data_IF_534957448121
#
_entry.id   IF_534957448121
#
_cell.length_a   1.000
_cell.length_b   1.000
_cell.length_c   1.000
_cell.angle_alpha   90.00
_cell.angle_beta   90.00
_cell.angle_gamma   90.00
#
_symmetry.space_group_name_H-M   'P 1'
#
loop_
_entity.id
_entity.type
_entity.pdbx_description
1 polymer ?
#
# COMPACT_ATOMS: atom_id res chain seq x y z
N UNK A 1 42.35 15.30 27.63
CA UNK A 1 41.21 15.31 26.98
C UNK A 1 40.00 15.12 26.08
N UNK A 2 40.49 15.82 24.89
CA UNK A 2 39.37 16.10 23.69
C UNK A 2 39.66 14.79 22.85
N UNK A 3 40.98 14.31 22.62
CA UNK A 3 40.53 12.64 22.17
C UNK A 3 39.64 11.91 22.38
N UNK A 4 39.93 11.84 24.14
CA UNK A 4 38.93 11.22 24.59
C UNK A 4 37.41 10.95 24.36
N UNK A 5 37.04 12.10 24.42
CA UNK A 5 35.67 12.88 24.19
C UNK A 5 34.92 12.32 23.03
N UNK A 6 35.90 12.85 21.90
CA UNK A 6 35.33 12.98 20.51
C UNK A 6 35.16 11.06 20.04
N UNK A 7 36.58 10.11 21.27
CA UNK A 7 35.77 8.82 20.81
C UNK A 7 34.58 8.39 21.49
N UNK A 8 34.14 9.08 22.44
CA UNK A 8 32.78 8.78 23.42
C UNK A 8 31.64 9.19 22.60
N UNK A 9 31.93 10.36 22.25
CA UNK A 9 30.80 11.22 21.11
C UNK A 9 30.69 10.53 19.91
N UNK A 10 31.70 9.76 19.23
CA UNK A 10 31.05 8.72 17.86
C UNK A 10 30.60 7.54 18.43
N UNK A 11 31.30 6.76 19.63
CA UNK A 11 30.74 5.85 19.80
C UNK A 11 29.16 5.81 20.44
N UNK A 12 28.34 7.06 20.72
CA UNK A 12 27.50 7.60 20.96
C UNK A 12 26.35 7.60 19.74
N UNK A 13 26.84 8.37 19.22
CA UNK A 13 26.78 8.42 17.46
C UNK A 13 26.67 7.16 16.62
N UNK A 14 27.18 6.49 17.28
CA UNK A 14 27.24 4.90 16.96
C UNK A 14 26.06 4.04 17.23
N UNK A 15 25.48 4.58 17.95
CA UNK A 15 24.43 3.25 18.61
C UNK A 15 24.99 2.76 20.05
N UNK A 16 26.14 2.92 20.39
CA UNK A 16 27.27 1.90 21.02
C UNK A 16 26.60 2.18 22.47
N UNK A 17 26.76 1.74 23.41
CA UNK A 17 26.46 1.47 25.07
C UNK A 17 27.76 1.98 25.52
N UNK A 18 27.44 3.27 26.59
CA UNK A 18 29.13 3.91 26.94
C UNK A 18 28.79 2.60 28.55
N UNK A 19 30.45 2.63 28.72
CA UNK A 19 30.85 2.31 30.08
C UNK A 19 30.17 3.07 31.04
N UNK A 20 29.89 2.65 32.24
CA UNK A 20 29.60 3.99 33.16
C UNK A 20 30.49 5.24 33.60
N UNK A 21 31.60 4.30 33.43
CA UNK A 21 33.22 5.40 33.17
C UNK A 21 32.90 6.69 32.26
N UNK A 22 33.01 6.25 30.76
CA UNK A 22 32.47 7.01 29.62
C UNK A 22 30.91 8.31 29.81
N UNK A 23 29.90 7.29 30.21
CA UNK A 23 29.04 8.24 30.50
C UNK A 23 29.20 9.14 31.54
N UNK A 24 29.98 8.82 32.78
CA UNK A 24 30.26 9.50 33.83
C UNK A 24 30.84 10.83 33.34
N UNK A 25 32.20 10.82 32.74
CA UNK A 25 32.73 11.60 31.93
C UNK A 25 32.32 12.34 31.03
N UNK A 26 31.18 12.19 30.20
CA UNK A 26 30.13 12.48 29.19
C UNK A 26 29.27 13.62 30.20
N UNK A 27 28.73 13.27 31.46
CA UNK A 27 28.52 14.26 32.52
C UNK A 27 29.01 15.10 32.55
N UNK A 28 30.32 14.84 33.08
CA UNK A 28 31.11 15.86 34.08
C UNK A 28 31.46 16.92 32.73
N UNK A 29 31.83 16.79 32.07
CA UNK A 29 31.97 17.56 30.59
C UNK A 29 31.26 18.39 30.00
N UNK A 30 29.61 17.98 30.07
CA UNK A 30 28.71 18.46 30.09
C UNK A 30 28.00 19.55 31.22
N UNK A 31 28.56 19.56 32.17
CA UNK A 31 28.27 19.96 33.74
C UNK A 31 28.89 21.63 33.16
N UNK A 32 30.06 21.60 32.81
CA UNK A 32 30.96 22.62 32.38
C UNK A 32 30.52 23.44 30.57
N UNK A 33 29.08 22.79 30.30
CA UNK A 33 29.03 23.63 29.01
C UNK A 33 28.15 24.56 28.99
N UNK A 34 27.99 25.10 28.39
CA UNK A 34 26.69 26.40 28.25
C UNK A 34 25.88 26.12 26.70
N UNK A 35 26.15 25.23 26.57
CA UNK A 35 25.09 24.64 24.96
C UNK A 35 24.14 23.04 25.14
N UNK A 36 23.11 22.95 24.57
CA UNK A 36 22.69 21.45 24.67
C UNK A 36 23.38 20.62 23.50
N UNK A 37 24.51 20.48 23.40
CA UNK A 37 25.54 19.53 22.66
C UNK A 37 25.44 18.84 23.02
N UNK A 38 26.35 18.72 24.52
CA UNK A 38 27.16 17.49 24.95
C UNK A 38 25.86 16.81 26.15
N UNK A 39 25.11 17.76 26.25
CA UNK A 39 23.60 17.11 27.52
C UNK A 39 22.89 16.48 26.25
N UNK A 40 23.01 16.74 24.76
CA UNK A 40 22.15 15.28 24.02
C UNK A 40 22.84 14.61 23.44
N UNK A 41 24.70 14.27 23.71
CA UNK A 41 25.24 13.11 23.44
C UNK A 41 25.22 12.62 25.03
N UNK A 42 24.81 13.17 26.35
CA UNK A 42 24.33 12.09 27.47
C UNK A 42 22.75 11.93 27.07
N UNK A 43 22.20 12.74 27.11
CA UNK A 43 20.74 12.24 26.47
C UNK A 43 21.05 11.10 25.42
N UNK A 44 21.38 11.10 24.33
CA UNK A 44 21.42 9.41 23.55
C UNK A 44 22.15 8.33 24.07
N UNK A 45 23.15 9.16 24.42
CA UNK A 45 23.77 7.82 25.29
C UNK A 45 22.75 7.12 26.35
N UNK A 46 22.55 7.77 27.10
CA UNK A 46 20.82 7.32 27.71
C UNK A 46 19.71 6.30 27.46
N UNK A 47 19.50 6.74 26.32
CA UNK A 47 18.58 5.96 25.17
C UNK A 47 19.28 4.58 24.44
N UNK A 48 20.73 5.19 23.92
CA UNK A 48 21.05 3.89 23.63
C UNK A 48 21.27 2.85 24.38
N UNK A 49 21.56 2.94 25.42
CA UNK A 49 21.28 1.97 26.69
C UNK A 49 20.18 1.32 27.15
N UNK A 50 18.69 1.86 26.51
CA UNK A 50 17.54 1.39 27.27
C UNK A 50 17.24 1.92 28.24
N UNK A 51 17.81 3.51 28.76
CA UNK A 51 17.45 4.27 30.19
C UNK A 51 16.90 5.62 29.74
N UNK A 52 15.47 5.25 28.97
CA UNK A 52 14.76 6.14 28.41
C UNK A 52 14.32 7.34 29.06
N UNK A 53 13.64 6.22 30.47
CA UNK A 53 13.17 6.86 32.08
C UNK A 53 14.18 8.07 32.88
N UNK A 54 15.64 7.63 32.85
CA UNK A 54 16.36 8.77 32.86
C UNK A 54 16.62 9.71 31.71
N UNK A 55 16.90 9.09 30.48
CA UNK A 55 16.82 10.62 29.70
C UNK A 55 15.83 11.25 29.40
N UNK A 56 14.63 10.65 29.74
CA UNK A 56 13.24 12.05 29.33
C UNK A 56 13.60 12.94 30.52
N UNK A 57 13.53 13.43 31.70
CA UNK A 57 13.56 14.67 32.28
C UNK A 57 15.09 15.21 31.86
N UNK A 58 16.06 14.51 31.48
CA UNK A 58 17.47 15.39 31.02
C UNK A 58 16.60 15.88 29.45
N UNK A 59 16.14 15.27 28.86
CA UNK A 59 15.00 15.71 27.49
C UNK A 59 13.99 17.11 28.11
N UNK A 60 13.34 16.70 28.86
CA UNK A 60 12.07 17.55 29.23
C UNK A 60 13.24 19.37 29.45
N UNK A 61 14.28 19.28 30.35
CA UNK A 61 14.50 20.14 30.73
C UNK A 61 15.72 20.78 29.67
N UNK A 62 16.24 19.88 28.54
CA UNK A 62 16.77 20.89 27.30
C UNK A 62 15.91 21.50 26.83
N UNK A 63 14.72 20.78 26.60
CA UNK A 63 13.54 21.56 25.66
C UNK A 63 13.32 22.97 26.40
N UNK A 64 12.96 22.88 27.86
CA UNK A 64 12.77 23.92 28.43
C UNK A 64 13.78 25.36 28.42
N UNK A 65 15.31 24.98 28.14
CA UNK A 65 16.00 25.57 28.14
C UNK A 65 16.66 25.80 26.96
N UNK A 66 16.15 25.02 26.06
CA UNK A 66 16.51 25.62 24.57
C UNK A 66 15.50 25.07 23.79
N UNK A 67 14.26 26.25 24.18
CA UNK A 67 13.53 25.89 23.09
C UNK A 67 13.00 26.06 21.74
N UNK A 68 14.07 26.23 21.13
CA UNK A 68 14.37 26.20 19.74
C UNK A 68 15.34 25.46 19.28
N UNK A 69 15.84 24.60 19.80
CA UNK A 69 16.98 23.48 18.87
C UNK A 69 16.00 22.87 18.59
N UNK A 70 16.19 22.67 17.62
CA UNK A 70 15.34 21.25 16.67
C UNK A 70 15.99 20.03 17.48
N UNK A 71 17.40 19.63 17.43
CA UNK A 71 17.73 18.23 18.19
C UNK A 71 17.10 17.83 19.53
N UNK A 72 17.07 18.78 20.21
CA UNK A 72 16.55 18.91 21.82
C UNK A 72 14.90 18.15 21.22
N UNK A 73 14.29 18.89 20.59
CA UNK A 73 12.76 17.90 19.97
C UNK A 73 13.26 16.70 19.57
N UNK A 74 13.92 16.27 18.90
CA UNK A 74 14.06 15.03 17.93
C UNK A 74 14.94 13.88 18.40
N UNK A 75 16.06 14.68 19.77
CA UNK A 75 15.76 13.40 21.37
C UNK A 75 14.90 13.29 22.34
N UNK A 76 14.06 13.91 22.13
CA UNK A 76 12.84 14.14 23.18
C UNK A 76 11.76 12.90 22.65
N UNK A 77 11.56 13.40 21.21
CA UNK A 77 10.58 12.58 20.70
C UNK A 77 11.11 10.82 20.58
N UNK A 78 12.22 11.02 20.19
CA UNK A 78 12.93 9.56 20.64
C UNK A 78 12.94 8.85 21.58
N UNK A 79 13.00 9.72 22.97
CA UNK A 79 13.34 9.08 24.02
C UNK A 79 11.33 8.51 24.45
N UNK A 80 10.80 9.83 24.13
CA UNK A 80 9.55 9.51 24.28
C UNK A 80 8.68 7.85 23.26
N UNK A 81 9.14 7.41 22.10
CA UNK A 81 8.90 6.36 21.63
C UNK A 81 9.23 5.10 21.98
N UNK A 82 10.92 5.12 22.50
CA UNK A 82 11.34 3.90 23.35
C UNK A 82 10.28 3.86 24.93
N UNK A 83 9.92 4.80 25.04
CA UNK A 83 9.00 4.72 26.18
C UNK A 83 7.41 4.21 25.88
N UNK A 84 7.28 3.73 24.52
CA UNK A 84 5.61 3.53 24.28
C UNK A 84 4.62 5.06 24.22
N UNK A 85 5.26 6.45 24.81
CA UNK A 85 4.69 7.19 24.77
C UNK A 85 4.13 8.17 23.49
N UNK A 86 3.37 7.39 22.81
CA UNK A 86 3.31 7.63 21.31
C UNK A 86 2.54 8.93 20.92
N UNK A 87 1.45 9.09 21.94
CA UNK A 87 0.88 10.68 22.18
C UNK A 87 1.55 11.87 22.00
N UNK A 88 2.63 11.50 23.09
CA UNK A 88 3.43 12.76 23.37
C UNK A 88 4.74 12.83 22.26
N UNK A 89 5.00 12.11 22.03
CA UNK A 89 6.21 11.40 20.45
C UNK A 89 5.68 12.81 19.24
N UNK A 90 4.71 12.56 19.00
CA UNK A 90 4.04 13.30 17.38
C UNK A 90 3.52 14.32 18.17
N UNK A 91 3.00 15.05 19.32
CA UNK A 91 2.87 16.29 19.77
C UNK A 91 4.34 16.67 19.37
N UNK A 92 5.42 16.50 20.04
CA UNK A 92 7.26 17.00 19.94
C UNK A 92 7.69 17.02 18.50
N UNK A 93 7.23 15.82 17.47
CA UNK A 93 7.63 15.81 16.89
C UNK A 93 6.76 17.16 15.70
N UNK A 94 5.47 17.25 15.92
CA UNK A 94 4.66 18.51 15.06
C UNK A 94 5.60 19.78 15.17
N UNK A 95 6.02 19.80 16.50
CA UNK A 95 6.56 21.30 17.01
C UNK A 95 8.29 21.11 16.65
N UNK A 96 9.03 20.08 16.25
CA UNK A 96 10.03 19.63 15.51
C UNK A 96 9.77 20.38 13.81
N UNK A 97 8.81 19.78 13.49
CA UNK A 97 8.42 20.22 11.89
C UNK A 97 7.98 21.52 11.74
N UNK A 98 7.77 22.31 12.77
CA UNK A 98 7.27 24.13 12.78
C UNK A 98 8.49 24.13 12.62
N UNK A 99 9.60 24.03 13.63
CA UNK A 99 11.04 24.84 13.18
C UNK A 99 11.34 24.42 12.10
N UNK A 100 11.49 23.26 11.42
CA UNK A 100 12.06 22.49 10.12
C UNK A 100 11.20 22.20 9.58
N UNK A 101 10.69 23.04 8.53
CA UNK A 101 9.59 21.69 7.66
C UNK A 101 10.30 20.92 7.10
N UNK A 102 10.32 19.65 6.90
CA UNK A 102 10.30 18.80 5.95
C UNK A 102 12.13 18.38 6.80
N UNK A 103 12.50 18.55 7.72
CA UNK A 103 14.09 17.74 8.22
C UNK A 103 13.57 16.83 7.95
N UNK A 104 15.01 16.05 7.33
CA UNK A 104 15.03 14.40 7.04
C UNK A 104 14.89 13.64 8.41
N UNK A 105 15.53 13.91 9.79
CA UNK A 105 16.00 13.30 10.94
C UNK A 105 14.44 13.68 11.74
N UNK A 106 13.42 14.43 11.45
CA UNK A 106 12.30 14.42 11.85
C UNK A 106 11.28 13.45 11.12
N UNK A 107 11.50 14.05 9.93
CA UNK A 107 10.53 12.41 9.42
C UNK A 107 11.34 11.40 9.35
N UNK A 108 12.59 10.48 9.43
CA UNK A 108 12.49 9.29 10.16
C UNK A 108 12.13 8.68 11.29
N UNK A 109 11.66 9.68 12.46
CA UNK A 109 11.88 9.63 13.78
C UNK A 109 10.06 9.84 13.25
N UNK A 110 9.40 10.25 12.36
CA UNK A 110 7.96 10.21 12.46
C UNK A 110 7.77 8.63 11.46
N UNK A 111 8.61 8.23 10.58
CA UNK A 111 8.59 6.73 10.46
C UNK A 111 8.36 5.40 11.34
N UNK A 112 9.29 5.58 12.80
CA UNK A 112 9.47 5.30 13.22
C UNK A 112 8.14 5.36 14.44
N UNK A 113 8.15 6.35 14.51
CA UNK A 113 6.71 6.17 15.30
C UNK A 113 4.84 5.73 14.31
N UNK A 114 5.26 6.03 13.13
CA UNK A 114 4.23 5.00 12.41
C UNK A 114 4.50 3.41 12.82
N UNK A 115 5.43 3.07 12.58
CA UNK A 115 5.64 1.47 12.69
C UNK A 115 5.48 1.14 13.89
N UNK A 116 5.68 1.98 15.05
CA UNK A 116 5.16 1.77 16.33
C UNK A 116 4.05 1.33 16.56
N UNK A 117 2.73 2.38 15.87
CA UNK A 117 1.53 2.34 15.79
C UNK A 117 0.98 1.55 14.69
N UNK A 118 1.51 0.94 13.94
CA UNK A 118 1.06 -0.19 13.37
C UNK A 118 0.57 0.12 11.77
N UNK A 119 1.13 1.86 11.46
CA UNK A 119 0.65 2.35 10.69
C UNK A 119 1.66 2.14 9.23
N UNK A 120 1.92 0.88 9.08
CA UNK A 120 2.67 0.46 7.69
C UNK A 120 2.48 1.24 6.43
N UNK A 121 1.54 1.90 6.23
CA UNK A 121 1.53 2.44 4.98
C UNK A 121 2.02 4.14 5.04
N UNK A 122 1.60 4.63 6.37
CA UNK A 122 2.32 5.98 6.39
C UNK A 122 4.09 5.89 6.92
N UNK A 123 4.72 4.81 7.84
CA UNK A 123 6.12 4.93 7.69
C UNK A 123 6.42 4.49 6.13
N UNK A 124 6.02 3.60 5.39
CA UNK A 124 6.29 3.32 4.34
C UNK A 124 6.58 4.66 3.14
N UNK A 125 5.93 5.25 3.08
CA UNK A 125 5.64 6.91 2.60
C UNK A 125 6.76 8.02 3.33
N UNK A 126 7.04 7.95 4.60
CA UNK A 126 7.92 8.60 5.28
C UNK A 126 9.11 8.21 4.79
N UNK A 127 10.08 6.50 5.24
CA UNK A 127 10.83 5.99 4.63
C UNK A 127 11.18 6.32 2.89
N UNK A 128 9.96 6.09 1.94
CA UNK A 128 10.39 6.55 0.75
C UNK A 128 10.75 8.54 0.35
N UNK A 129 10.23 9.02 1.14
CA UNK A 129 10.50 10.51 1.16
C UNK A 129 12.00 10.75 2.09
N UNK A 130 12.70 10.19 2.95
CA UNK A 130 13.64 10.18 3.09
C UNK A 130 14.67 10.17 1.78
N UNK A 131 14.51 8.62 1.46
CA UNK A 131 15.17 7.62 0.48
C UNK A 131 15.39 8.49 -0.74
N UNK A 132 14.55 9.20 -0.76
CA UNK A 132 14.15 9.94 -2.74
C UNK A 132 15.13 11.58 -2.51
N UNK A 133 15.49 12.02 -1.29
CA UNK A 133 16.41 13.11 -0.64
C UNK A 133 18.11 12.48 -0.69
N UNK A 134 18.44 11.26 0.35
CA UNK A 134 19.35 10.29 0.32
C UNK A 134 19.03 9.32 -0.01
N UNK A 135 19.56 8.58 -0.93
CA UNK A 135 19.21 6.90 -1.45
C UNK A 135 20.16 6.47 -0.67
N UNK A 136 21.39 6.62 0.03
CA UNK A 136 22.26 6.17 1.16
C UNK A 136 22.20 6.77 2.81
N UNK A 137 21.51 7.20 3.00
CA UNK A 137 20.77 7.33 4.47
C UNK A 137 20.75 5.71 5.59
N UNK A 138 21.80 5.03 6.11
CA UNK A 138 21.69 4.28 6.80
C UNK A 138 20.33 4.06 7.06
N UNK A 139 20.07 4.54 8.04
CA UNK A 139 18.97 4.49 9.13
C UNK A 139 17.60 4.21 8.31
N UNK A 140 17.56 5.20 7.36
CA UNK A 140 15.84 5.58 6.44
C UNK A 140 16.09 3.59 5.58
N UNK A 141 17.18 3.12 5.34
CA UNK A 141 17.60 1.90 4.75
C UNK A 141 16.99 0.74 5.98
N UNK A 142 17.71 1.22 7.01
CA UNK A 142 17.36 -0.16 7.86
C UNK A 142 15.44 0.01 7.83
N UNK A 143 15.13 1.27 8.23
CA UNK A 143 13.51 1.21 8.16
C UNK A 143 12.36 0.78 6.89
N UNK A 144 13.56 0.79 5.54
CA UNK A 144 12.99 0.05 4.95
C UNK A 144 12.96 -1.24 5.10
N UNK A 145 14.35 -2.01 5.56
CA UNK A 145 14.79 -3.12 5.40
C UNK A 145 13.28 -3.50 6.61
N UNK A 146 13.62 -3.00 7.63
CA UNK A 146 12.68 -3.56 8.86
C UNK A 146 10.93 -3.22 8.36
N UNK A 147 10.66 -2.50 7.22
CA UNK A 147 9.34 -2.49 6.90
C UNK A 147 8.91 -3.65 6.01
N UNK A 148 10.17 -3.76 5.05
CA UNK A 148 10.31 -5.26 3.90
C UNK A 148 10.44 -6.16 4.92
N UNK A 149 10.69 -6.50 5.76
CA UNK A 149 10.81 -7.57 6.47
C UNK A 149 10.00 -8.51 7.60
N UNK A 150 8.60 -7.35 7.80
CA UNK A 150 7.79 -7.46 8.71
C UNK A 150 6.51 -8.09 7.17
N UNK A 151 6.98 -7.94 6.02
CA UNK A 151 6.25 -8.41 4.63
C UNK A 151 6.71 -9.35 3.55
N UNK A 152 7.45 -10.26 4.47
CA UNK A 152 8.40 -10.96 3.69
C UNK A 152 7.95 -12.92 4.00
N UNK A 153 7.35 -13.90 3.08
CA UNK A 153 8.82 -14.65 3.07
C UNK A 153 9.45 -14.02 1.68
N UNK A 154 10.87 -13.92 1.83
CA UNK A 154 11.93 -13.82 0.62
C UNK A 154 11.90 -12.90 -0.19
N UNK A 155 12.46 -11.98 -0.19
CA UNK A 155 13.28 -10.98 -1.38
C UNK A 155 12.51 -10.69 -2.94
N UNK A 156 12.40 -9.82 -3.05
CA UNK A 156 12.73 -8.87 -4.24
C UNK A 156 12.53 -7.90 -4.31
N UNK A 157 13.09 -6.65 -4.12
CA UNK A 157 12.97 -5.61 -5.03
C UNK A 157 14.18 -5.10 -6.24
N UNK A 158 13.08 -5.62 -7.42
CA UNK A 158 13.29 -4.79 -8.72
C UNK A 158 12.33 -5.29 -9.93
N UNK A 159 12.07 -4.50 -9.81
CA UNK A 159 11.30 -4.03 -11.31
C UNK A 159 12.20 -3.44 -12.27
N UNK A 160 13.11 -3.90 -11.91
CA UNK A 160 14.47 -3.07 -12.58
C UNK A 160 15.54 -4.58 -13.12
N UNK A 161 15.20 -5.37 -13.44
CA UNK A 161 15.86 -5.90 -14.70
C UNK A 161 14.66 -7.12 -15.46
N UNK A 162 13.93 -6.06 -16.32
CA UNK A 162 13.18 -6.03 -17.48
C UNK A 162 12.84 -7.79 -17.71
N UNK A 163 12.11 -8.11 -17.23
CA UNK A 163 11.26 -9.65 -17.61
C UNK A 163 12.39 -10.60 -18.11
N UNK A 164 13.17 -11.39 -18.04
CA UNK A 164 14.31 -12.21 -18.73
C UNK A 164 13.74 -13.12 -19.78
N UNK A 165 13.98 -12.29 -21.10
CA UNK A 165 13.49 -12.74 -22.64
C UNK A 165 13.47 -14.14 -22.64
N UNK A 166 14.54 -14.73 -22.35
CA UNK A 166 14.72 -16.53 -21.80
C UNK A 166 13.37 -17.11 -21.03
N UNK A 167 13.36 -16.63 -20.04
CA UNK A 167 11.88 -16.98 -19.48
C UNK A 167 10.62 -16.54 -19.82
N UNK A 168 10.03 -15.97 -20.28
CA UNK A 168 9.37 -15.39 -20.79
C UNK A 168 9.35 -16.78 -21.64
N UNK A 169 9.95 -16.56 -23.00
CA UNK A 169 9.92 -17.56 -24.01
C UNK A 169 10.01 -19.02 -23.99
N UNK A 170 10.62 -19.42 -23.06
CA UNK A 170 10.36 -20.81 -22.18
C UNK A 170 9.36 -20.96 -21.37
N UNK A 171 8.51 -20.24 -20.48
CA UNK A 171 6.98 -20.55 -20.08
C UNK A 171 5.81 -20.38 -21.27
N UNK A 172 6.05 -19.54 -22.59
CA UNK A 172 5.68 -19.70 -23.18
C UNK A 172 5.56 -20.65 -24.35
N UNK A 173 6.67 -21.21 -24.28
CA UNK A 173 6.92 -22.34 -25.00
C UNK A 173 6.18 -24.14 -24.10
N UNK A 174 6.44 -23.60 -22.92
CA UNK A 174 5.82 -24.70 -21.83
C UNK A 174 4.70 -24.64 -21.89
N UNK A 175 3.69 -23.41 -21.76
CA UNK A 175 2.39 -23.45 -21.70
C UNK A 175 2.00 -24.12 -22.89
N UNK A 176 2.45 -23.79 -24.37
CA UNK A 176 2.28 -23.96 -25.87
C UNK A 176 2.37 -25.63 -25.59
N UNK A 177 3.23 -26.38 -25.50
CA UNK A 177 3.30 -27.92 -25.34
C UNK A 177 2.47 -28.48 -24.33
N UNK A 178 2.27 -28.21 -23.26
CA UNK A 178 1.03 -28.36 -22.35
C UNK A 178 -0.38 -28.20 -22.81
N UNK A 179 -0.57 -27.63 -24.09
CA UNK A 179 -2.11 -27.14 -25.31
C UNK A 179 -2.93 -26.20 -24.59
N UNK A 180 -1.87 -25.06 -23.58
CA UNK A 180 -2.73 -24.23 -22.86
C UNK A 180 -3.19 -23.36 -23.59
N UNK A 181 -4.16 -22.34 -23.61
CA UNK A 181 -4.35 -21.15 -24.49
C UNK A 181 -3.97 -19.91 -23.64
N UNK A 182 -3.42 -19.16 -23.69
CA UNK A 182 -2.79 -18.04 -23.23
C UNK A 182 -2.19 -16.95 -23.53
N UNK A 183 -2.26 -15.66 -23.00
CA UNK A 183 -1.54 -13.93 -23.91
C UNK A 183 -0.64 -13.90 -22.75
N UNK A 184 0.34 -13.45 -22.61
CA UNK A 184 1.54 -12.22 -22.21
C UNK A 184 1.06 -10.79 -22.08
N UNK A 185 0.31 -10.28 -20.75
CA UNK A 185 0.30 -8.98 -20.85
C UNK A 185 1.34 -8.48 -20.03
N UNK A 186 1.94 -7.87 -20.23
CA UNK A 186 2.95 -7.01 -19.49
C UNK A 186 3.52 -7.81 -18.18
N UNK A 187 3.37 -7.78 -16.68
CA UNK A 187 3.94 -8.80 -15.93
C UNK A 187 2.79 -10.16 -15.76
N UNK A 188 1.98 -10.39 -16.61
CA UNK A 188 1.05 -11.37 -16.24
C UNK A 188 1.19 -12.51 -17.62
N UNK A 189 0.54 -13.35 -17.01
CA UNK A 189 -0.01 -14.34 -18.36
C UNK A 189 -1.10 -14.44 -17.73
N UNK A 190 -2.39 -14.50 -18.79
CA UNK A 190 -3.81 -15.16 -18.94
C UNK A 190 -3.66 -16.31 -19.15
N UNK A 191 -4.26 -17.59 -18.54
CA UNK A 191 -4.01 -18.30 -18.93
C UNK A 191 -5.55 -19.43 -19.04
N UNK A 192 -6.30 -19.66 -20.28
CA UNK A 192 -7.33 -20.35 -20.16
C UNK A 192 -7.15 -22.10 -19.06
N UNK A 193 -7.83 -22.12 -18.47
CA UNK A 193 -7.80 -23.41 -17.98
C UNK A 193 -8.85 -24.43 -18.36
N UNK A 194 -8.44 -25.71 -18.01
CA UNK A 194 -9.32 -26.82 -18.39
C UNK A 194 -10.96 -26.78 -18.07
N UNK A 195 -10.85 -26.00 -16.55
CA UNK A 195 -12.68 -25.90 -16.98
C UNK A 195 -13.20 -24.87 -17.20
N UNK A 196 -12.21 -24.46 -17.89
CA UNK A 196 -13.13 -23.16 -18.67
C UNK A 196 -12.49 -21.75 -18.54
N UNK A 197 -12.00 -21.89 -17.24
CA UNK A 197 -11.39 -20.02 -16.45
C UNK A 197 -10.20 -19.94 -17.12
N UNK A 198 -10.36 -18.45 -16.87
CA UNK A 198 -8.91 -17.58 -17.24
C UNK A 198 -8.40 -17.20 -15.66
N UNK A 199 -6.92 -18.07 -15.83
CA UNK A 199 -6.19 -17.95 -14.67
C UNK A 199 -5.62 -16.77 -15.10
N UNK A 200 -5.41 -15.72 -14.32
CA UNK A 200 -4.27 -14.35 -14.45
C UNK A 200 -2.91 -14.88 -12.72
N UNK A 201 -2.26 -14.76 -13.81
CA UNK A 201 -0.63 -15.64 -13.20
C UNK A 201 0.44 -14.20 -13.01
N UNK A 202 1.21 -13.51 -12.43
CA UNK A 202 1.97 -12.89 -12.17
C UNK A 202 3.40 -13.57 -12.38
N UNK A 203 4.60 -13.39 -14.00
CA UNK A 203 5.22 -13.71 -14.28
C UNK A 203 6.25 -13.48 -13.40
N UNK A 204 6.39 -12.30 -12.60
CA UNK A 204 7.48 -11.63 -11.96
C UNK A 204 7.46 -12.88 -10.74
N UNK A 205 6.05 -13.09 -10.13
CA UNK A 205 6.32 -14.10 -9.52
C UNK A 205 6.61 -15.49 -9.36
N UNK A 206 6.35 -15.75 -10.66
CA UNK A 206 6.63 -17.66 -11.51
C UNK A 206 8.28 -17.57 -11.12
N UNK A 207 9.03 -15.96 -12.05
CA UNK A 207 10.19 -15.69 -11.59
C UNK A 207 10.91 -15.97 -10.46
N UNK A 208 10.60 -15.12 -9.62
CA UNK A 208 11.58 -14.50 -8.18
C UNK A 208 11.27 -16.33 -7.72
N UNK A 209 10.26 -16.77 -7.92
CA UNK A 209 10.19 -18.66 -7.78
C UNK A 209 11.26 -19.48 -7.90
N UNK A 210 11.44 -18.98 -9.28
CA UNK A 210 12.67 -19.53 -9.96
C UNK A 210 13.83 -19.61 -9.35
N UNK A 211 14.70 -20.42 -8.25
CA UNK A 211 16.01 -19.99 -7.97
C UNK A 211 17.09 -20.69 -8.88
N UNK A 212 17.37 -20.12 -9.42
CA UNK A 212 18.04 -19.39 -10.29
C UNK A 212 19.68 -20.05 -10.50
N UNK A 213 19.64 -20.96 -9.90
CA UNK A 213 20.99 -21.86 -9.87
C UNK A 213 20.88 -23.26 -9.78
N UNK A 214 19.73 -23.92 -9.30
CA UNK A 214 19.60 -25.27 -8.46
C UNK A 214 18.71 -26.40 -9.65
N UNK A 215 17.98 -25.73 -10.52
CA UNK A 215 17.28 -26.27 -11.59
C UNK A 215 17.41 -25.51 -12.67
N UNK A 216 16.62 -26.80 -13.84
CA UNK A 216 17.04 -25.75 -15.18
C UNK A 216 15.80 -25.41 -15.77
N UNK A 217 16.09 -24.62 -16.41
CA UNK A 217 14.85 -22.64 -16.57
C UNK A 217 13.72 -24.12 -17.53
N UNK A 218 14.21 -24.92 -18.36
CA UNK A 218 12.83 -26.08 -19.13
C UNK A 218 12.32 -26.62 -18.27
N UNK A 219 12.67 -27.67 -17.19
CA UNK A 219 12.15 -28.14 -16.25
C UNK A 219 11.56 -27.59 -15.80
N UNK A 220 11.81 -26.52 -15.33
CA UNK A 220 10.79 -25.56 -13.85
C UNK A 220 9.38 -24.96 -14.74
N UNK A 221 10.32 -24.60 -16.07
CA UNK A 221 8.59 -24.04 -16.84
C UNK A 221 7.91 -25.05 -16.94
N UNK A 222 8.04 -26.49 -17.66
CA UNK A 222 7.53 -27.76 -17.76
C UNK A 222 6.69 -28.02 -16.58
N UNK A 223 7.05 -28.05 -15.55
CA UNK A 223 6.09 -28.52 -14.04
C UNK A 223 5.43 -27.08 -13.87
N UNK A 224 5.69 -26.38 -13.89
CA UNK A 224 4.84 -25.10 -13.98
C UNK A 224 3.55 -25.04 -15.19
N UNK A 225 3.76 -25.26 -16.34
CA UNK A 225 2.69 -25.44 -17.41
C UNK A 225 2.10 -26.93 -16.87
N UNK A 226 2.21 -27.86 -16.02
CA UNK A 226 1.12 -28.87 -15.96
C UNK A 226 0.83 -28.62 -14.90
N UNK A 227 0.95 -27.87 -13.45
CA UNK A 227 0.71 -27.33 -12.61
C UNK A 227 -0.33 -26.55 -13.00
N UNK A 228 -0.19 -25.21 -13.77
CA UNK A 228 -1.07 -24.72 -13.94
C UNK A 228 -2.55 -25.09 -14.80
N UNK A 229 -2.10 -26.32 -15.63
CA UNK A 229 -3.15 -26.88 -16.51
C UNK A 229 -3.84 -27.92 -15.81
N UNK A 230 -3.16 -28.34 -14.72
CA UNK A 230 -3.68 -29.72 -13.80
C UNK A 230 -4.60 -28.69 -12.59
N UNK A 231 -4.02 -27.21 -12.56
CA UNK A 231 -5.48 -26.69 -11.27
C UNK A 231 -7.17 -27.31 -11.31
N UNK A 232 -7.75 -28.19 -11.43
CA UNK A 232 -8.65 -28.27 -11.12
C UNK A 232 -9.27 -27.88 -10.11
N UNK A 233 -10.46 -26.92 -10.74
CA UNK A 233 -11.21 -26.05 -9.41
C UNK A 233 -11.51 -27.50 -8.07
N UNK A 234 -11.57 -26.58 -7.06
CA UNK A 234 -12.45 -27.25 -5.76
C UNK A 234 -14.14 -26.59 -6.19
N UNK A 235 -14.65 -26.80 -7.10
CA UNK A 235 -15.88 -26.13 -7.46
C UNK A 235 -16.57 -28.14 -7.35
N UNK A 236 -16.87 -28.04 -5.78
CA UNK A 236 -17.65 -29.04 -5.77
C UNK A 236 -19.44 -29.06 -6.45
N UNK A 237 -20.25 -29.75 -6.21
CA UNK A 237 -21.50 -29.76 -6.74
C UNK A 237 -22.62 -28.70 -6.30
N UNK A 238 -21.87 -28.33 -5.05
CA UNK A 238 -22.72 -27.30 -3.97
C UNK A 238 -21.91 -25.93 -4.54
N UNK A 239 -22.97 -25.23 -4.74
CA UNK A 239 -22.88 -23.44 -5.24
C UNK A 239 -22.72 -22.66 -4.86
N UNK A 240 -23.08 -23.10 -3.10
CA UNK A 240 -23.09 -22.17 -2.23
C UNK A 240 -21.59 -21.56 -1.81
N UNK A 241 -20.68 -22.19 -1.60
CA UNK A 241 -19.38 -21.78 -0.98
C UNK A 241 -19.04 -20.57 -2.49
N UNK A 242 -19.26 -21.04 -3.54
CA UNK A 242 -18.73 -20.21 -5.03
C UNK A 242 -19.66 -18.90 -4.84
N UNK A 243 -21.26 -19.04 -4.35
CA UNK A 243 -21.94 -17.15 -4.41
C UNK A 243 -21.33 -17.03 -3.21
N UNK A 244 -20.54 -16.81 -2.14
CA UNK A 244 -20.64 -16.56 -0.97
C UNK A 244 -19.07 -15.38 -0.95
N UNK A 245 -18.41 -16.32 -1.97
CA UNK A 245 -17.08 -15.18 -2.90
C UNK A 245 -17.18 -14.80 -4.14
N UNK A 246 -18.39 -14.76 -4.28
CA UNK A 246 -18.67 -14.19 -5.83
C UNK A 246 -18.71 -12.44 -5.33
N UNK A 247 -17.53 -12.10 -6.46
CA UNK A 247 -18.21 -10.21 -6.24
C UNK A 247 -18.58 -9.37 -7.74
N UNK A 248 -19.15 -8.33 -7.84
CA UNK A 248 -18.82 -7.78 -9.35
C UNK A 248 -18.14 -6.74 -8.99
N UNK A 249 -17.11 -6.15 -10.69
CA UNK A 249 -16.10 -5.54 -10.86
C UNK A 249 -16.24 -4.62 -11.95
N UNK A 250 -16.20 -3.22 -11.77
CA UNK A 250 -16.69 -2.47 -13.25
C UNK A 250 -15.03 -2.56 -13.94
N UNK A 251 -15.46 -3.20 -15.57
CA UNK A 251 -14.40 -3.04 -16.22
C UNK A 251 -14.32 -2.02 -17.72
N UNK A 252 -13.34 -1.10 -18.60
CA UNK A 252 -14.24 -0.92 -19.41
C UNK A 252 -14.63 -1.50 -20.61
N UNK A 253 -15.16 -0.85 -21.34
CA UNK A 253 -15.77 -1.36 -23.11
C UNK A 253 -15.01 -2.28 -23.51
N UNK A 254 -15.16 -3.41 -23.95
CA UNK A 254 -13.84 -4.54 -24.87
C UNK A 254 -13.17 -5.05 -24.08
N UNK A 255 -14.08 -5.06 -22.48
CA UNK A 255 -12.58 -6.03 -21.82
C UNK A 255 -12.74 -7.53 -21.86
N UNK A 256 -13.57 -7.68 -22.31
CA UNK A 256 -14.23 -9.20 -22.81
C UNK A 256 -12.87 -9.44 -23.60
N UNK A 257 -12.43 -8.88 -24.27
CA UNK A 257 -10.89 -9.51 -25.24
C UNK A 257 -10.13 -10.22 -24.21
N UNK A 258 -10.07 -9.29 -23.02
CA UNK A 258 -9.22 -9.53 -22.07
C UNK A 258 -9.14 -10.88 -21.09
N UNK A 259 -10.55 -11.52 -20.73
CA UNK A 259 -11.56 -11.84 -20.62
C UNK A 259 -12.31 -12.90 -21.31
N UNK A 260 -12.10 -13.54 -22.11
CA UNK A 260 -12.57 -14.48 -22.88
C UNK A 260 -13.61 -15.83 -21.80
N UNK A 261 -14.73 -15.70 -22.39
CA UNK A 261 -15.45 -16.99 -22.19
C UNK A 261 -15.64 -16.53 -20.36
N UNK A 262 -14.81 -15.67 -20.03
CA UNK A 262 -15.96 -14.90 -18.68
C UNK A 262 -17.22 -14.40 -18.87
N UNK A 263 -18.08 -14.78 -17.36
CA UNK A 263 -19.28 -14.07 -16.88
C UNK A 263 -19.23 -12.74 -16.91
N UNK A 264 -19.92 -11.90 -17.77
CA UNK A 264 -20.06 -10.25 -17.71
C UNK A 264 -21.58 -10.40 -18.29
N UNK A 265 -21.67 -8.96 -18.24
CA UNK A 265 -23.13 -8.18 -18.92
C UNK A 265 -22.98 -6.39 -18.80
N UNK A 266 -23.63 -5.84 -19.26
CA UNK A 266 -23.51 -4.55 -20.00
C UNK A 266 -23.40 -4.06 -18.10
N UNK A 267 -23.10 -2.94 -18.21
CA UNK A 267 -23.19 -1.96 -16.73
C UNK A 267 -23.44 -0.34 -17.16
N UNK A 268 -23.53 0.23 -16.43
CA UNK A 268 -23.74 2.00 -16.44
C UNK A 268 -22.58 2.81 -17.26
N UNK A 269 -23.01 3.85 -17.55
CA UNK A 269 -21.89 4.43 -18.32
C UNK A 269 -20.85 3.93 -19.29
N UNK A 270 -21.20 2.95 -20.16
CA UNK A 270 -20.70 2.36 -21.05
C UNK A 270 -19.31 1.24 -20.20
N UNK A 271 -20.00 1.04 -19.18
CA UNK A 271 -18.69 0.27 -18.46
C UNK A 271 -19.61 -1.18 -19.02
N UNK A 272 -18.39 -2.52 -18.47
CA UNK A 272 -19.10 -3.83 -18.04
C UNK A 272 -19.08 -4.24 -16.79
N UNK A 273 -19.92 -5.40 -16.27
CA UNK A 273 -19.88 -5.93 -14.97
C UNK A 273 -19.27 -7.09 -15.35
N UNK A 274 -18.36 -7.42 -14.59
CA UNK A 274 -17.34 -8.69 -14.33
C UNK A 274 -17.71 -9.61 -13.05
N UNK A 275 -17.81 -10.52 -13.00
CA UNK A 275 -17.85 -11.61 -11.68
C UNK A 275 -16.59 -12.11 -11.42
N UNK A 276 -16.03 -11.94 -10.14
CA UNK A 276 -14.39 -12.31 -9.68
C UNK A 276 -14.75 -13.28 -8.71
N UNK A 277 -14.18 -14.20 -8.17
CA UNK A 277 -13.86 -14.83 -6.57
C UNK A 277 -13.22 -13.80 -6.26
N UNK A 278 -13.66 -13.86 -4.92
CA UNK A 278 -12.54 -12.97 -3.65
C UNK A 278 -11.79 -14.22 -3.20
N UNK A 279 -10.04 -14.13 -3.45
CA UNK A 279 -9.05 -14.73 -2.98
C UNK A 279 -8.51 -13.74 -2.73
N UNK A 280 -7.45 -14.09 -1.95
CA UNK A 280 -6.30 -12.97 -1.15
C UNK A 280 -5.14 -12.93 -1.46
N UNK A 281 -4.95 -13.76 -2.86
CA UNK A 281 -3.38 -13.78 -4.11
C UNK A 281 -3.69 -13.00 -5.27
N UNK A 282 -4.99 -13.53 -5.52
CA UNK A 282 -5.35 -13.04 -7.17
C UNK A 282 -6.80 -12.85 -7.84
N UNK A 283 -7.03 -12.46 -8.74
CA UNK A 283 -8.72 -12.14 -9.24
C UNK A 283 -8.76 -13.48 -10.47
N UNK A 284 -9.74 -14.04 -9.67
CA UNK A 284 -9.69 -15.13 -10.58
C UNK A 284 -11.17 -14.52 -11.35
N UNK A 285 -11.64 -14.45 -12.47
CA UNK A 285 -12.95 -14.17 -13.13
C UNK A 285 -14.12 -15.49 -13.68
N UNK A 286 -15.11 -15.43 -13.23
CA UNK A 286 -16.00 -16.63 -13.19
C UNK A 286 -16.01 -17.08 -14.60
N UNK A 287 -15.86 -18.21 -15.44
CA UNK A 287 -16.55 -18.24 -16.25
C UNK A 287 -17.43 -18.47 -16.75
N UNK A 288 -18.66 -18.35 -17.44
CA UNK A 288 -20.09 -18.15 -18.03
C UNK A 288 -20.15 -20.01 -18.39
N UNK A 289 -19.50 -20.99 -18.57
CA UNK A 289 -19.42 -22.72 -18.23
C UNK A 289 -19.15 -22.71 -16.74
N UNK A 290 -19.00 -21.95 -16.05
CA UNK A 290 -19.02 -23.12 -14.56
C UNK A 290 -20.58 -22.97 -14.07
N UNK A 291 -21.66 -21.42 -14.31
CA UNK A 291 -22.65 -21.48 -13.93
C UNK A 291 -23.84 -22.48 -14.44
N UNK A 292 -23.41 -23.22 -16.05
CA UNK A 292 -23.64 -24.31 -16.39
C UNK A 292 -24.04 -25.27 -16.14
N UNK A 293 -22.70 -25.77 -15.48
CA UNK A 293 -22.15 -26.95 -14.77
C UNK A 293 -22.63 -27.07 -13.34
N UNK A 294 -22.80 -26.23 -12.45
CA UNK A 294 -23.60 -26.19 -11.31
C UNK A 294 -24.61 -25.66 -11.48
N UNK A 295 -25.71 -25.74 -12.26
CA UNK A 295 -27.33 -25.30 -12.67
C UNK A 295 -27.63 -24.41 -12.13
N UNK A 296 -26.99 -22.92 -11.85
CA UNK A 296 -27.13 -21.77 -11.57
C UNK A 296 -27.38 -20.58 -12.96
N UNK A 297 -28.25 -20.01 -12.85
CA UNK A 297 -28.24 -18.90 -13.70
C UNK A 297 -27.51 -17.77 -13.55
N UNK A 298 -27.27 -17.17 -14.59
CA UNK A 298 -26.80 -15.58 -14.43
C UNK A 298 -26.97 -14.60 -13.31
N UNK A 299 -28.90 -14.68 -13.63
CA UNK A 299 -29.01 -13.65 -12.42
C UNK A 299 -28.80 -13.95 -11.46
N UNK A 300 -28.74 -15.35 -10.63
CA UNK A 300 -28.90 -15.35 -9.44
C UNK A 300 -27.10 -15.65 -8.98
N UNK A 301 -26.31 -15.64 -10.10
CA UNK A 301 -25.28 -14.98 -9.51
C UNK A 301 -24.56 -13.69 -9.62
N UNK A 302 -25.29 -13.04 -10.43
CA UNK A 302 -25.59 -11.40 -10.19
C UNK A 302 -26.04 -10.98 -9.33
N UNK A 303 -27.50 -11.73 -8.44
CA UNK A 303 -27.95 -11.48 -7.41
C UNK A 303 -27.38 -11.31 -6.21
N UNK A 304 -26.47 -12.51 -6.24
CA UNK A 304 -25.27 -13.43 -4.99
C UNK A 304 -24.10 -11.83 -4.87
N UNK A 305 -23.83 -11.70 -6.08
CA UNK A 305 -22.37 -11.11 -5.83
C UNK A 305 -23.02 -9.54 -5.67
N UNK A 306 -24.07 -8.67 -6.24
CA UNK A 306 -24.31 -7.42 -5.91
C UNK A 306 -24.43 -7.17 -4.31
N UNK A 307 -25.56 -8.59 -4.13
CA UNK A 307 -25.75 -8.84 -2.67
C UNK A 307 -24.79 -8.69 -1.59
N UNK A 308 -23.54 -9.32 -1.65
CA UNK A 308 -22.56 -9.06 -0.83
C UNK A 308 -22.01 -7.89 -0.94
N UNK A 309 -21.92 -7.33 -2.33
CA UNK A 309 -21.04 -6.12 -2.59
C UNK A 309 -22.05 -5.07 -1.23
N UNK A 310 -23.16 -4.80 -1.34
CA UNK A 310 -24.46 -4.01 -0.83
C UNK A 310 -24.17 -4.20 0.67
N UNK A 311 -23.97 -5.18 1.37
CA UNK A 311 -23.81 -6.12 2.76
C UNK A 311 -22.10 -5.33 3.10
N UNK A 312 -21.03 -5.22 2.19
CA UNK A 312 -19.72 -4.82 2.81
C UNK A 312 -19.60 -3.62 2.24
N UNK A 313 -19.43 -2.16 2.69
CA UNK A 313 -19.71 -0.73 1.99
C UNK A 313 -18.29 -0.52 2.45
N UNK A 314 -17.59 0.46 2.21
CA UNK A 314 -16.50 0.92 1.97
C UNK A 314 -16.01 2.06 3.22
N UNK A 315 -15.16 2.28 3.59
CA UNK A 315 -15.10 3.69 4.26
C UNK A 315 -14.86 4.58 3.41
N UNK A 316 -15.69 5.69 3.19
CA UNK A 316 -15.56 6.81 2.61
C UNK A 316 -14.59 7.98 3.34
N UNK A 317 -13.39 8.70 2.88
CA UNK A 317 -12.32 9.18 3.56
C UNK A 317 -11.81 10.43 2.39
N UNK A 318 -11.54 11.67 3.38
CA UNK A 318 -11.12 12.74 2.66
C UNK A 318 -9.69 12.52 2.09
N UNK A 319 -9.48 13.15 0.52
CA UNK A 319 -7.64 12.97 -0.25
C UNK A 319 -7.62 13.87 -0.52
N UNK A 320 -6.32 14.10 -0.68
CA UNK A 320 -5.35 14.91 -1.07
C UNK A 320 -4.55 14.33 -1.99
N UNK A 321 -4.76 14.96 -3.52
CA UNK A 321 -3.40 15.11 -4.28
C UNK A 321 -2.40 16.17 -4.25
N UNK A 322 -1.44 15.35 -4.17
CA UNK A 322 -0.21 16.05 -3.86
C UNK A 322 0.53 15.30 -5.37
N UNK A 323 0.94 16.22 -6.56
CA UNK A 323 1.96 16.24 -7.68
C UNK A 323 1.70 15.19 -8.17
N UNK A 324 0.06 14.52 -8.16
CA UNK A 324 -0.31 13.91 -8.79
C UNK A 324 -0.74 12.24 -8.03
N UNK A 325 -0.30 12.02 -6.72
CA UNK A 325 -0.38 11.29 -6.01
C UNK A 325 -1.61 11.58 -5.08
N UNK A 326 -2.16 10.58 -4.46
CA UNK A 326 -3.97 10.26 -4.07
C UNK A 326 -2.94 9.89 -2.46
N UNK A 327 -3.05 10.84 -1.47
CA UNK A 327 -3.08 10.46 -0.04
C UNK A 327 -4.49 10.29 0.95
N UNK A 328 -4.63 9.62 1.63
CA UNK A 328 -5.41 10.33 3.01
C UNK A 328 -5.26 11.10 3.64
N UNK A 329 -6.21 11.95 3.97
CA UNK A 329 -6.23 13.25 4.33
C UNK A 329 -6.71 12.96 5.82
N UNK A 330 -5.96 13.99 6.73
CA UNK A 330 -7.04 13.64 8.50
C UNK A 330 -8.02 14.79 7.98
N UNK A 331 -8.38 15.64 7.41
CA UNK A 331 -9.31 16.85 7.21
C UNK A 331 -9.51 17.09 6.16
N UNK A 332 -10.63 17.22 5.86
CA UNK A 332 -11.33 17.30 3.87
C UNK A 332 -10.60 18.38 3.09
N UNK A 333 -10.44 17.60 2.22
CA UNK A 333 -9.44 18.30 1.12
C UNK A 333 -9.81 18.79 0.25
N UNK A 334 -11.15 18.61 -0.29
CA UNK A 334 -12.35 19.14 -1.28
C UNK A 334 -12.14 17.88 -1.93
N UNK A 335 -11.60 16.47 -1.67
CA UNK A 335 -11.67 15.05 -2.84
C UNK A 335 -12.29 13.99 -1.51
N UNK A 336 -12.55 13.10 -2.05
CA UNK A 336 -12.97 12.06 -0.66
C UNK A 336 -12.88 10.62 -1.87
N UNK A 337 -12.03 9.77 -1.11
CA UNK A 337 -12.08 8.64 -1.97
C UNK A 337 -12.84 7.16 -1.12
N UNK A 338 -13.77 6.54 -1.93
CA UNK A 338 -14.11 5.04 -1.68
C UNK A 338 -12.93 4.39 -1.60
N UNK A 339 -12.60 3.36 -0.85
CA UNK A 339 -10.80 2.92 -0.44
C UNK A 339 -11.08 2.07 0.63
N UNK A 340 -11.60 0.92 0.54
CA UNK A 340 -11.40 -0.91 0.86
C UNK A 340 -10.20 -0.92 0.65
N UNK A 341 -9.82 -0.82 -0.63
CA UNK A 341 -8.57 -1.39 -1.35
C UNK A 341 -8.12 -2.88 -1.57
N UNK A 342 -9.41 -3.20 -1.88
CA UNK A 342 -9.81 -4.37 -2.50
C UNK A 342 -10.13 -4.75 -3.85
N UNK A 343 -10.00 -3.30 -4.42
CA UNK A 343 -10.52 -3.75 -6.36
C UNK A 343 -12.17 -3.86 -6.02
N UNK A 344 -13.02 -3.56 -5.84
CA UNK A 344 -14.03 -3.71 -5.57
C UNK A 344 -14.73 -2.23 -5.55
N UNK A 345 -14.18 -1.25 -5.05
CA UNK A 345 -14.44 0.31 -5.13
C UNK A 345 -15.31 0.86 -6.09
N UNK A 346 -14.84 0.53 -7.02
CA UNK A 346 -16.05 1.14 -8.39
C UNK A 346 -17.20 0.59 -8.56
N UNK A 347 -17.39 -0.75 -8.21
CA UNK A 347 -18.72 -0.98 -8.51
C UNK A 347 -19.66 -0.83 -7.16
N UNK A 348 -19.03 -0.42 -6.03
CA UNK A 348 -19.91 -0.42 -4.63
C UNK A 348 -20.01 1.00 -4.69
N UNK A 349 -19.71 1.79 -5.64
CA UNK A 349 -20.41 3.26 -6.14
C UNK A 349 -22.20 3.41 -6.87
N UNK A 350 -21.93 1.73 -7.07
CA UNK A 350 -23.57 1.42 -7.15
C UNK A 350 -24.52 0.78 -6.69
N UNK A 351 -24.19 0.56 -5.43
CA UNK A 351 -24.83 -0.47 -4.23
C UNK A 351 -25.57 0.88 -3.49
N UNK A 352 -26.39 0.76 -2.93
CA UNK A 352 -27.62 1.68 -2.29
C UNK A 352 -27.04 2.23 -1.40
N UNK A 353 -26.10 1.22 -0.23
CA UNK A 353 -26.02 1.91 1.26
C UNK A 353 -24.39 2.47 1.14
N UNK A 354 -23.74 2.28 -0.17
CA UNK A 354 -22.23 3.01 -0.34
C UNK A 354 -23.12 4.28 -0.82
N UNK A 355 -23.99 4.25 -1.23
CA UNK A 355 -24.59 5.83 -1.98
C UNK A 355 -25.37 6.36 -0.63
N UNK A 356 -25.71 6.45 -0.09
CA UNK A 356 -25.95 6.30 1.63
C UNK A 356 -24.82 7.54 2.20
N UNK A 357 -23.81 6.14 2.07
CA UNK A 357 -22.22 6.74 2.91
C UNK A 357 -22.01 7.74 2.22
N UNK A 358 -22.11 7.67 0.97
CA UNK A 358 -21.45 8.87 0.10
C UNK A 358 -21.99 10.57 0.75
N UNK A 359 -23.84 10.03 0.60
CA UNK A 359 -24.55 11.09 0.97
C UNK A 359 -24.49 11.60 2.21
N UNK A 360 -24.33 11.03 3.29
CA UNK A 360 -23.73 11.41 4.69
C UNK A 360 -22.26 12.51 4.62
N UNK A 361 -21.08 12.36 4.07
CA UNK A 361 -20.06 12.78 3.91
C UNK A 361 -19.85 13.54 2.75
N UNK A 362 -20.34 13.69 1.54
CA UNK A 362 -20.10 14.40 0.46
C UNK A 362 -21.58 15.28 0.65
N UNK A 363 -22.76 14.91 1.32
CA UNK A 363 -23.69 15.97 1.05
C UNK A 363 -24.76 15.08 -0.08
N UNK A 364 -25.69 15.43 -0.49
CA UNK A 364 -26.78 15.14 -0.88
C UNK A 364 -26.36 16.14 -2.73
N UNK A 365 -26.20 15.15 -3.53
CA UNK A 365 -25.81 16.04 -4.91
C UNK A 365 -24.90 15.13 -6.00
N UNK A 366 -25.29 15.42 -6.96
CA UNK A 366 -23.92 14.69 -7.70
C UNK A 366 -22.41 14.69 -7.86
N UNK A 367 -22.20 13.43 -7.92
CA UNK A 367 -20.59 14.07 -7.68
C UNK A 367 -20.20 13.38 -9.35
N UNK A 368 -18.71 14.45 -8.90
CA UNK A 368 -17.53 13.46 -10.25
C UNK A 368 -16.65 12.65 -9.61
N UNK A 369 -16.18 11.69 -10.37
CA UNK A 369 -15.74 10.03 -10.22
C UNK A 369 -14.89 10.13 -11.15
N UNK A 370 -13.40 9.42 -10.44
CA UNK A 370 -12.14 9.16 -11.42
C UNK A 370 -12.21 7.74 -10.79
N UNK A 371 -12.24 6.69 -12.13
CA UNK A 371 -12.23 5.46 -11.81
C UNK A 371 -10.99 4.90 -12.00
N UNK A 372 -9.99 5.95 -12.25
CA UNK A 372 -8.82 5.43 -12.75
C UNK A 372 -7.33 4.25 -12.55
N UNK A 373 -8.11 3.96 -10.73
CA UNK A 373 -7.18 3.00 -9.72
C UNK A 373 -8.02 1.98 -9.85
N UNK A 374 -7.27 0.90 -9.26
CA UNK A 374 -8.71 -0.16 -8.73
C UNK A 374 -8.53 -0.27 -7.19
N UNK A 375 -7.45 0.15 -6.08
CA UNK A 375 -7.91 0.28 -5.40
C UNK A 375 -8.37 1.35 -4.38
N UNK A 376 -8.85 2.34 -5.28
CA UNK A 376 -10.13 3.23 -4.64
C UNK A 376 -10.24 3.75 -5.56
N UNK A 377 -11.92 4.29 -5.48
CA UNK A 377 -12.70 5.41 -6.64
C UNK A 377 -12.51 7.13 -5.40
N UNK A 378 -12.51 8.12 -6.74
CA UNK A 378 -11.94 8.78 -6.06
C UNK A 378 -13.06 10.29 -6.27
N UNK A 379 -13.77 10.96 -5.51
CA UNK A 379 -14.94 11.71 -5.90
C UNK A 379 -14.67 12.99 -5.10
N UNK A 380 -15.45 13.88 -5.76
CA UNK A 380 -15.44 15.77 -5.44
C UNK A 380 -16.97 15.92 -6.07
N UNK A 381 -17.33 16.43 -5.23
CA UNK A 381 -18.82 17.07 -5.91
C UNK A 381 -18.64 18.05 -6.86
N UNK A 382 -19.95 17.95 -7.73
CA UNK A 382 -19.81 18.39 -9.30
C UNK A 382 -20.03 19.75 -8.76
N UNK A 383 -20.37 20.45 -7.62
CA UNK A 383 -20.26 22.08 -7.45
C UNK A 383 -18.99 22.48 -7.75
N UNK A 384 -18.43 21.77 -7.29
CA UNK A 384 -16.77 21.83 -6.60
C UNK A 384 -15.61 21.99 -8.10
N UNK A 385 -15.84 23.38 -8.70
CA UNK A 385 -15.45 23.31 -9.85
C UNK A 385 -13.85 23.28 -10.21
N UNK A 386 -12.56 23.86 -9.04
CA UNK A 386 -11.28 23.16 -8.97
C UNK A 386 -11.42 21.91 -8.53
N UNK A 387 -11.89 21.34 -7.25
CA UNK A 387 -11.79 19.85 -7.53
C UNK A 387 -12.12 18.72 -8.87
N UNK A 388 -12.96 19.16 -9.71
CA UNK A 388 -13.39 18.51 -10.81
C UNK A 388 -12.32 18.66 -11.85
N UNK A 389 -11.63 20.30 -11.55
CA UNK A 389 -10.25 20.00 -12.67
C UNK A 389 -9.51 19.44 -12.43
N UNK A 390 -9.04 18.99 -10.80
CA UNK A 390 -7.91 18.29 -10.22
C UNK A 390 -8.03 17.36 -10.61
N UNK A 391 -9.35 16.18 -10.23
CA UNK A 391 -9.84 14.70 -10.86
C UNK A 391 -9.54 14.62 -12.44
N UNK A 392 -10.11 14.97 -13.44
CA UNK A 392 -9.93 15.48 -14.52
C UNK A 392 -8.64 15.23 -15.07
N UNK A 393 -7.56 15.94 -14.31
CA UNK A 393 -6.22 15.66 -14.59
C UNK A 393 -5.29 14.36 -14.50
N UNK A 394 -5.85 14.21 -13.41
CA UNK A 394 -5.30 12.38 -12.56
C UNK A 394 -5.22 12.03 -13.78
N UNK A 395 -4.30 10.73 -14.09
CA UNK A 395 -4.00 9.81 -14.64
C UNK A 395 -4.62 8.23 -14.13
N UNK A 396 -4.10 7.37 -14.98
CA UNK A 396 -5.21 5.94 -14.76
C UNK A 396 -3.90 4.95 -14.89
N UNK A 397 -3.76 3.78 -13.70
CA UNK A 397 -3.25 2.94 -14.01
C UNK A 397 -3.59 1.72 -15.08
N UNK A 398 -2.69 1.15 -15.65
CA UNK A 398 -3.22 -0.07 -16.95
C UNK A 398 -4.03 -0.71 -16.76
N UNK A 399 -4.85 -1.41 -15.56
CA UNK A 399 -5.68 -2.01 -14.57
C UNK A 399 -7.14 -1.09 -14.63
N UNK A 400 -6.96 0.20 -14.51
CA UNK A 400 -7.97 1.58 -14.41
C UNK A 400 -8.44 1.48 -15.02
N UNK A 401 -9.80 2.29 -14.97
CA UNK A 401 -11.37 2.67 -15.58
C UNK A 401 -10.72 3.87 -16.17
N UNK A 402 -10.16 4.36 -17.41
CA UNK A 402 -9.74 5.79 -18.10
C UNK A 402 -11.19 6.58 -17.92
N UNK A 403 -11.07 7.76 -17.81
CA UNK A 403 -11.85 9.16 -17.53
C UNK A 403 -13.16 9.36 -16.24
N UNK A 404 -13.69 10.08 -16.40
CA UNK A 404 -14.48 10.61 -15.26
C UNK A 404 -15.39 10.48 -15.90
N UNK A 405 -16.72 10.35 -14.71
CA UNK A 405 -17.79 9.88 -14.52
C UNK A 405 -18.67 10.98 -13.55
N UNK A 406 -19.92 11.06 -13.98
CA UNK A 406 -21.01 11.35 -12.95
C UNK A 406 -21.54 10.49 -12.11
N UNK A 407 -21.74 10.56 -10.92
CA UNK A 407 -22.44 9.93 -10.35
C UNK A 407 -23.44 10.40 -9.57
N UNK A 408 -25.21 10.30 -9.66
CA UNK A 408 -26.56 11.02 -9.33
C UNK A 408 -27.22 10.14 -9.25
N UNK A 409 -27.80 10.94 -8.61
CA UNK A 409 -29.74 9.45 -8.44
C UNK A 409 -29.86 8.49 -9.49
N UNK A 410 -29.51 9.14 -10.84
CA UNK A 410 -29.93 8.26 -11.99
C UNK A 410 -29.04 7.19 -11.96
N UNK A 411 -28.14 7.23 -11.54
CA UNK A 411 -26.91 6.22 -11.64
C UNK A 411 -25.86 7.00 -11.95
N UNK A 412 -24.58 5.84 -12.16
CA UNK A 412 -23.72 6.36 -12.98
C UNK A 412 -23.45 6.70 -14.51
N UNK A 413 -22.88 7.75 -15.00
CA UNK A 413 -22.85 8.10 -16.53
C UNK A 413 -21.67 8.73 -16.50
N UNK A 414 -21.11 8.08 -17.78
CA UNK A 414 -19.51 9.01 -18.50
C UNK A 414 -19.79 10.30 -18.90
N UNK A 415 -18.68 11.21 -18.49
CA UNK A 415 -18.35 12.39 -18.80
C UNK A 415 -17.73 12.88 -19.98
#
# INVERSE_FOLDING_TARGET
MSANLESIRRKVEAGEVLSDAELTALRDVAAGSEGPTLWLAVAHALVNAGAEREALPLMERLRRDFPQDLQVRLGLARALLGLERHGDAEEVLREALVLSPGDPEAVKVLAVLALRRGEKGRAQQYVTDVLERDPFDPEARLLKEELEAVELPSHAPVEEQVLRPEFNAALAAALRRAGLQFRLQGRDVLVKLSSGEVARVNVASLYSAYQGGKRGLTEYVEKLAAQIGGMRTELGEDATPLLRRLRPVLRPSGFEAQAVGSLHRAGPAGLEVFYVLEDPEYVRYLPESALKAMGLTVEAADSAAWSHLEASPAPVRPVVVDRGVVRLAETFSGLWAVAEGDGHDAARLLTSEQRRRLALQAGEGALRVNLGWREFALLCRESDAAECEALSKLGHAPDGIPGVFRLSAEGLTKL
#
